data_IF_274159788710
#
_entry.id   IF_274159788710
#
_cell.length_a   1.000
_cell.length_b   1.000
_cell.length_c   1.000
_cell.angle_alpha   90.00
_cell.angle_beta   90.00
_cell.angle_gamma   90.00
#
_symmetry.space_group_name_H-M   'P 1'
#
loop_
_entity.id
_entity.type
_entity.pdbx_description
1 polymer ?
#
# COMPACT_ATOMS: atom_id res chain seq x y z
N UNK A 1 -5.11 11.99 -16.89
CA UNK A 1 -5.44 13.04 -15.93
C UNK A 1 -3.52 13.90 -16.05
N UNK A 2 -2.94 13.23 -15.71
CA UNK A 2 -1.32 13.67 -15.40
C UNK A 2 -0.46 14.13 -17.15
N UNK A 3 -0.74 13.43 -17.81
CA UNK A 3 -0.30 14.34 -19.42
C UNK A 3 -1.33 15.36 -19.85
N UNK A 4 -2.77 15.67 -19.29
CA UNK A 4 -3.51 16.63 -19.38
C UNK A 4 -2.82 18.19 -18.57
N UNK A 5 -2.59 17.74 -17.27
CA UNK A 5 -1.37 18.57 -16.12
C UNK A 5 0.06 18.93 -16.93
N UNK A 6 0.35 17.79 -17.72
CA UNK A 6 1.61 18.59 -18.42
C UNK A 6 1.55 19.45 -19.59
N UNK A 7 0.40 19.30 -20.33
CA UNK A 7 -0.22 20.00 -21.33
C UNK A 7 -0.83 21.62 -20.89
N UNK A 8 -2.04 21.48 -20.28
CA UNK A 8 -2.82 22.76 -20.11
C UNK A 8 -1.91 23.62 -18.67
N UNK A 9 -1.23 22.85 -17.54
CA UNK A 9 -0.70 22.96 -16.82
C UNK A 9 -1.75 23.63 -15.63
N UNK A 10 -1.81 25.02 -15.19
CA UNK A 10 -2.64 25.86 -14.43
C UNK A 10 -4.73 25.49 -14.91
N UNK A 11 -4.41 25.53 -15.95
CA UNK A 11 -5.44 25.30 -16.73
C UNK A 11 -6.30 23.89 -16.78
N UNK A 12 -5.29 22.90 -16.03
CA UNK A 12 -5.95 21.37 -15.98
C UNK A 12 -7.13 20.97 -15.15
N UNK A 13 -7.97 20.46 -15.09
CA UNK A 13 -9.11 20.22 -14.17
C UNK A 13 -8.46 19.29 -13.11
N UNK A 14 -7.39 18.65 -13.53
CA UNK A 14 -6.68 17.85 -12.70
C UNK A 14 -5.61 18.30 -11.70
N UNK A 15 -5.17 19.25 -12.10
CA UNK A 15 -4.05 19.96 -11.54
C UNK A 15 -4.12 19.69 -9.66
N UNK A 16 -5.01 19.52 -9.26
CA UNK A 16 -5.38 18.97 -7.70
C UNK A 16 -5.39 17.66 -7.17
N UNK A 17 -5.63 17.17 -8.74
CA UNK A 17 -5.03 15.44 -8.57
C UNK A 17 -3.99 14.71 -7.94
N UNK A 18 -2.98 15.87 -8.08
CA UNK A 18 -1.39 15.38 -7.77
C UNK A 18 -1.04 16.47 -6.97
N UNK A 19 0.45 15.96 -6.10
CA UNK A 19 1.13 17.04 -5.45
C UNK A 19 1.50 17.59 -6.49
N UNK A 20 1.97 18.97 -6.88
CA UNK A 20 2.65 19.40 -7.67
C UNK A 20 2.87 20.94 -7.42
N UNK A 21 3.73 21.94 -7.56
CA UNK A 21 4.36 23.20 -7.73
C UNK A 21 4.45 23.70 -9.03
N UNK A 22 4.12 24.60 -9.22
CA UNK A 22 4.33 26.00 -10.99
C UNK A 22 6.11 26.26 -10.13
N UNK A 23 6.82 26.96 -9.02
CA UNK A 23 7.65 27.38 -8.75
C UNK A 23 8.64 26.94 -8.79
N UNK A 24 8.55 25.13 -9.21
CA UNK A 24 9.65 24.59 -9.66
C UNK A 24 9.55 23.42 -10.93
N UNK A 25 10.68 22.80 -11.00
CA UNK A 25 11.03 21.53 -12.27
C UNK A 25 11.46 20.21 -11.62
N UNK A 26 11.28 19.21 -12.51
CA UNK A 26 11.70 17.96 -11.85
C UNK A 26 12.71 17.27 -12.88
N UNK A 27 13.55 16.02 -12.81
CA UNK A 27 14.28 15.62 -14.22
C UNK A 27 14.02 15.87 -15.30
N UNK A 28 12.80 15.52 -15.30
CA UNK A 28 11.90 15.52 -16.77
C UNK A 28 12.04 16.95 -17.69
N UNK A 29 11.84 17.87 -16.94
CA UNK A 29 11.79 19.54 -17.04
C UNK A 29 10.97 19.53 -17.74
N UNK A 30 9.89 18.93 -17.00
CA UNK A 30 8.33 19.48 -17.68
C UNK A 30 7.33 20.70 -17.59
N UNK A 31 8.23 21.64 -16.86
CA UNK A 31 8.50 22.84 -16.33
C UNK A 31 7.30 23.10 -15.22
N UNK A 32 7.33 22.18 -14.18
CA UNK A 32 6.83 22.26 -12.83
C UNK A 32 7.03 21.30 -11.67
N UNK A 33 7.32 21.26 -10.80
CA UNK A 33 7.95 19.88 -9.92
C UNK A 33 6.63 19.31 -9.59
N UNK A 34 6.12 18.06 -9.48
CA UNK A 34 5.39 16.92 -8.32
C UNK A 34 6.27 16.10 -8.23
N UNK A 35 5.41 15.46 -7.03
CA UNK A 35 6.30 14.16 -6.13
C UNK A 35 5.78 13.30 -6.69
N UNK A 36 6.77 12.11 -6.85
CA UNK A 36 6.87 11.17 -7.25
C UNK A 36 6.95 10.09 -5.94
N UNK A 37 6.64 8.70 -6.07
CA UNK A 37 6.99 7.97 -5.33
C UNK A 37 8.53 7.77 -4.71
N UNK A 38 8.73 7.87 -3.42
CA UNK A 38 9.98 7.59 -2.88
C UNK A 38 11.44 8.54 -3.89
N UNK A 39 10.68 9.86 -4.00
CA UNK A 39 11.55 10.52 -4.72
C UNK A 39 11.90 9.98 -6.67
N UNK A 40 11.22 8.65 -6.75
CA UNK A 40 10.38 8.74 -8.89
C UNK A 40 9.45 9.22 -9.00
N UNK A 41 9.69 10.35 -9.93
CA UNK A 41 9.00 11.18 -10.57
C UNK A 41 8.56 10.71 -12.10
N UNK A 42 8.97 9.11 -12.29
CA UNK A 42 8.12 8.20 -13.23
C UNK A 42 6.97 7.99 -12.88
N UNK A 43 6.69 7.79 -11.15
CA UNK A 43 5.53 7.26 -10.46
C UNK A 43 5.10 8.07 -9.67
N UNK A 44 3.99 9.14 -10.41
CA UNK A 44 3.80 10.35 -9.81
C UNK A 44 2.30 9.75 -8.88
N UNK A 45 2.82 10.72 -8.19
CA UNK A 45 1.55 10.62 -6.83
C UNK A 45 0.49 11.41 -6.88
N UNK A 46 -0.40 10.45 -6.74
CA UNK A 46 -1.87 10.88 -6.54
C UNK A 46 -2.31 11.30 -5.13
N UNK A 47 -2.82 12.66 -5.25
CA UNK A 47 -3.52 13.62 -3.83
C UNK A 47 -4.41 12.98 -3.08
N UNK A 48 -4.15 11.85 -2.49
CA UNK A 48 -5.26 10.69 -2.14
C UNK A 48 -6.28 11.68 -0.79
N UNK A 49 -6.24 13.28 -0.71
CA UNK A 49 -6.78 13.80 0.05
C UNK A 49 -7.72 14.50 -0.18
N UNK A 50 -7.39 14.47 -2.12
CA UNK A 50 -8.45 15.10 -2.87
C UNK A 50 -9.94 14.33 -3.44
N UNK A 51 -11.47 14.61 -2.60
CA UNK A 51 -12.47 14.07 -2.84
C UNK A 51 -12.41 13.21 -4.74
N UNK A 52 -12.29 13.97 -5.42
CA UNK A 52 -12.30 13.62 -6.93
C UNK A 52 -11.48 12.48 -7.08
N UNK A 53 -10.29 12.43 -6.46
CA UNK A 53 -9.46 11.46 -6.96
C UNK A 53 -9.65 9.90 -5.87
N UNK A 54 -10.01 10.09 -4.32
CA UNK A 54 -10.97 9.17 -3.64
C UNK A 54 -11.96 8.85 -4.61
N UNK A 55 -12.54 9.31 -5.06
CA UNK A 55 -14.41 9.26 -6.11
C UNK A 55 -13.82 8.29 -6.87
N UNK A 56 -12.86 8.87 -8.03
CA UNK A 56 -12.53 8.37 -9.07
C UNK A 56 -11.95 6.55 -9.04
N UNK A 57 -10.98 6.13 -7.66
CA UNK A 57 -10.81 5.11 -7.25
C UNK A 57 -11.70 4.41 -6.77
N UNK A 58 -12.77 5.28 -6.09
CA UNK A 58 -13.58 3.78 -5.55
C UNK A 58 -14.77 3.43 -6.67
N UNK A 59 -14.98 4.43 -7.66
CA UNK A 59 -15.46 4.12 -8.96
C UNK A 59 -14.68 2.82 -10.15
N UNK A 60 -13.85 2.79 -9.36
CA UNK A 60 -12.66 1.54 -10.33
C UNK A 60 -13.24 0.60 -9.42
N UNK A 61 -12.74 0.27 -8.54
CA UNK A 61 -12.89 -0.77 -7.57
C UNK A 61 -14.77 -1.31 -7.81
N UNK A 62 -15.57 -0.57 -7.37
CA UNK A 62 -16.78 -0.50 -7.85
C UNK A 62 -16.70 -1.40 -9.01
N UNK A 63 -16.80 -1.25 -10.26
CA UNK A 63 -16.50 -1.61 -11.87
C UNK A 63 -16.27 -2.44 -11.50
N UNK A 64 -15.04 -3.02 -11.01
CA UNK A 64 -13.88 -4.35 -11.05
C UNK A 64 -14.83 -5.44 -9.96
N UNK A 65 -15.66 -4.98 -8.87
CA UNK A 65 -16.56 -5.80 -8.23
C UNK A 65 -17.96 -6.39 -9.53
N UNK A 66 -18.28 -5.43 -9.54
CA UNK A 66 -19.62 -5.80 -10.88
C UNK A 66 -19.26 -6.32 -11.81
N UNK A 67 -17.95 -6.00 -12.31
CA UNK A 67 -17.46 -6.59 -13.70
C UNK A 67 -16.74 -8.14 -13.62
N UNK A 68 -15.89 -8.13 -12.88
CA UNK A 68 -14.96 -9.26 -12.70
C UNK A 68 -15.25 -10.01 -11.36
N UNK A 69 -16.31 -9.71 -10.35
CA UNK A 69 -16.62 -10.35 -9.11
C UNK A 69 -15.30 -10.40 -7.85
N UNK A 70 -14.65 -9.44 -8.24
CA UNK A 70 -13.12 -9.70 -7.40
C UNK A 70 -13.18 -9.35 -5.92
N UNK A 71 -12.84 -10.37 -4.98
CA UNK A 71 -12.54 -10.70 -3.54
C UNK A 71 -12.22 -9.85 -2.58
N UNK A 72 -11.14 -9.10 -3.42
CA UNK A 72 -9.98 -8.16 -2.42
C UNK A 72 -9.02 -7.37 -3.38
N UNK A 73 -8.62 -6.68 -3.02
CA UNK A 73 -6.66 -6.46 -2.93
C UNK A 73 -5.88 -6.23 -2.64
N UNK A 74 -5.01 -6.69 -3.35
CA UNK A 74 -4.10 -6.21 -2.89
C UNK A 74 -3.12 -4.65 -3.11
N UNK A 75 -3.06 -4.08 -2.18
CA UNK A 75 -2.53 -2.77 -2.22
C UNK A 75 -1.02 -2.33 -2.55
N UNK A 76 -0.48 -2.08 -3.14
CA UNK A 76 0.98 -1.77 -3.82
C UNK A 76 1.34 -0.93 -2.79
N UNK A 77 2.67 -0.60 -2.17
CA UNK A 77 3.09 0.02 -1.32
C UNK A 77 2.37 0.57 -0.23
N UNK A 78 1.41 -0.49 0.59
CA UNK A 78 0.68 -0.12 1.31
C UNK A 78 1.17 0.96 2.14
N UNK A 79 2.29 0.96 2.72
CA UNK A 79 3.53 2.00 3.95
C UNK A 79 3.32 3.01 3.75
N UNK A 80 2.84 3.43 2.39
CA UNK A 80 2.84 4.81 1.77
C UNK A 80 1.38 5.18 2.02
N UNK A 81 0.28 4.92 2.15
CA UNK A 81 -1.15 5.00 2.15
C UNK A 81 -1.13 5.74 3.23
N UNK A 82 -1.75 7.13 3.30
CA UNK A 82 -2.40 7.89 4.04
C UNK A 82 -3.45 7.18 5.33
N UNK A 83 -3.28 6.83 6.47
CA UNK A 83 -4.16 5.99 7.08
C UNK A 83 -5.77 5.87 7.28
N UNK A 84 -6.15 7.39 6.67
CA UNK A 84 -7.37 8.06 6.49
C UNK A 84 -7.85 7.72 5.56
N UNK A 85 -6.41 7.65 4.46
CA UNK A 85 -7.53 7.01 3.04
C UNK A 85 -7.80 5.45 3.45
N UNK A 86 -6.85 4.59 4.11
CA UNK A 86 -7.08 2.90 4.18
C UNK A 86 -8.47 2.80 4.78
N UNK A 87 -8.57 3.70 5.65
CA UNK A 87 -10.16 3.68 6.45
C UNK A 87 -11.44 4.10 5.61
N UNK A 88 -10.94 4.85 4.87
CA UNK A 88 -12.08 5.25 3.75
C UNK A 88 -12.30 3.81 2.84
N UNK A 89 -10.91 3.39 2.41
CA UNK A 89 -11.05 2.19 1.43
C UNK A 89 -11.49 1.29 2.13
N UNK A 90 -11.56 0.69 3.28
CA UNK A 90 -12.14 -0.26 4.20
C UNK A 90 -13.63 0.05 4.22
N UNK A 91 -13.72 0.77 4.47
CA UNK A 91 -15.66 0.95 4.85
C UNK A 91 -16.45 1.19 3.62
N UNK A 92 -15.92 2.01 2.44
CA UNK A 92 -16.22 1.59 1.07
C UNK A 92 -16.29 0.23 0.11
N UNK A 93 -15.18 -0.39 0.11
CA UNK A 93 -15.17 -1.83 0.21
C UNK A 93 -16.05 -2.98 0.71
N UNK A 94 -16.16 -2.85 1.90
CA UNK A 94 -17.46 -3.89 3.27
C UNK A 94 -18.52 -3.00 2.58
N UNK A 95 -18.65 -1.84 2.12
CA UNK A 95 -20.23 -1.75 1.60
C UNK A 95 -20.43 -2.40 0.16
N UNK A 96 -19.94 -2.74 -0.45
CA UNK A 96 -19.84 -3.26 -1.65
C UNK A 96 -20.05 -4.91 -1.13
N UNK A 97 -18.99 -5.09 -0.34
CA UNK A 97 -19.14 -6.75 -0.56
C UNK A 97 -18.16 -6.85 0.86
N UNK A 98 -19.24 -7.61 1.83
CA UNK A 98 -19.25 -7.62 3.54
C UNK A 98 -17.74 -8.54 3.24
N UNK A 99 -17.55 -9.88 2.54
CA UNK A 99 -16.20 -10.27 2.74
C UNK A 99 -15.23 -9.45 1.87
N UNK A 100 -14.68 -8.58 1.51
CA UNK A 100 -14.03 -7.93 0.63
C UNK A 100 -12.77 -7.93 1.48
N UNK A 101 -11.94 -8.52 0.76
CA UNK A 101 -10.09 -8.40 1.94
C UNK A 101 -9.05 -7.27 1.20
N UNK A 102 -9.00 -6.67 1.87
CA UNK A 102 -7.71 -5.89 1.65
C UNK A 102 -6.30 -6.42 2.69
N UNK A 103 -5.60 -6.28 1.50
CA UNK A 103 -4.13 -6.88 2.14
C UNK A 103 -3.36 -6.03 1.75
N UNK A 104 -2.41 -5.83 2.47
CA UNK A 104 -1.37 -4.35 1.95
C UNK A 104 -0.30 -5.16 1.68
N UNK A 105 0.22 -4.52 1.11
CA UNK A 105 1.66 -4.93 1.21
C UNK A 105 2.79 -3.81 2.02
N UNK A 106 3.34 -4.50 3.19
CA UNK A 106 3.96 -3.85 3.63
C UNK A 106 5.93 -4.50 3.90
N UNK A 107 6.93 -3.57 3.56
CA UNK A 107 8.33 -3.93 3.74
C UNK A 107 8.94 -4.20 5.42
N UNK A 108 9.07 -2.94 5.58
CA UNK A 108 8.96 -3.25 7.20
C UNK A 108 8.22 -2.49 8.00
N UNK A 109 8.76 -2.29 9.10
CA UNK A 109 8.06 -1.40 10.40
C UNK A 109 7.11 -2.53 11.29
N UNK A 110 6.45 -1.51 11.98
CA UNK A 110 5.69 -2.34 12.47
C UNK A 110 3.89 -2.61 12.20
N UNK A 111 4.04 -3.81 11.25
CA UNK A 111 2.70 -3.82 10.58
C UNK A 111 1.26 -3.46 11.44
N UNK A 112 0.77 -3.29 12.40
CA UNK A 112 0.06 -2.56 13.40
C UNK A 112 -0.24 -1.09 13.06
N UNK A 113 0.27 -0.59 12.37
CA UNK A 113 0.14 0.98 11.51
C UNK A 113 -0.93 0.42 9.94
N UNK A 114 -0.42 -0.41 9.70
CA UNK A 114 -1.56 -0.65 8.46
C UNK A 114 -2.77 -1.57 8.34
N UNK A 115 -2.77 -2.56 9.16
CA UNK A 115 -3.57 -3.80 9.58
C UNK A 115 -4.50 -3.51 10.77
N UNK A 116 -5.40 -3.89 10.85
CA UNK A 116 -6.48 -3.69 11.85
C UNK A 116 -8.05 -3.59 11.49
N UNK A 117 -9.39 -3.59 12.74
CA UNK A 117 -10.54 -3.56 12.07
C UNK A 117 -10.73 -2.11 11.12
N UNK A 118 -9.93 -1.57 10.98
CA UNK A 118 -10.32 -0.33 10.22
C UNK A 118 -9.32 -0.28 8.80
N UNK A 119 -8.31 -1.02 9.01
CA UNK A 119 -7.44 -0.86 8.08
C UNK A 119 -7.33 -2.28 7.13
N UNK A 120 -6.76 -2.35 6.50
CA UNK A 120 -5.62 -3.10 6.11
C UNK A 120 -6.52 -4.74 7.14
N UNK A 121 -7.08 -6.44 6.43
CA UNK A 121 -7.21 -7.06 6.91
C UNK A 121 -5.84 -7.77 7.06
N UNK A 122 -4.49 -7.71 5.99
CA UNK A 122 -3.43 -8.58 6.57
C UNK A 122 -2.76 -7.95 5.94
N UNK A 123 -1.45 -8.00 5.99
CA UNK A 123 -0.25 -7.11 5.17
C UNK A 123 0.68 -8.52 4.69
N UNK A 124 1.92 -8.43 3.98
CA UNK A 124 2.60 -8.76 3.70
C UNK A 124 3.88 -8.84 4.61
N UNK A 125 4.42 -10.67 4.87
CA UNK A 125 4.96 -10.88 5.86
C UNK A 125 6.70 -10.78 5.40
N UNK A 126 7.10 -9.90 5.49
CA UNK A 126 8.59 -9.88 4.72
C UNK A 126 9.56 -10.10 5.90
N UNK A 127 9.57 -9.80 7.25
CA UNK A 127 9.92 -10.11 8.08
C UNK A 127 10.08 -11.82 8.32
N UNK A 128 9.09 -12.37 8.39
CA UNK A 128 8.95 -14.00 7.71
C UNK A 128 10.20 -14.69 6.98
N UNK A 129 9.68 -13.95 5.83
CA UNK A 129 10.04 -14.16 4.53
C UNK A 129 12.09 -13.99 4.77
N UNK A 130 12.39 -12.94 5.36
CA UNK A 130 13.76 -12.38 5.82
C UNK A 130 14.08 -13.87 6.79
N UNK A 131 13.36 -14.09 7.44
CA UNK A 131 13.64 -14.52 8.47
C UNK A 131 14.28 -16.08 8.10
N UNK A 132 13.13 -16.70 7.01
CA UNK A 132 13.44 -18.21 6.79
C UNK A 132 14.45 -17.87 5.29
N UNK A 133 14.76 -16.93 4.70
CA UNK A 133 15.55 -17.13 3.66
C UNK A 133 17.17 -17.00 4.24
N UNK A 134 17.33 -16.18 5.30
CA UNK A 134 18.34 -15.96 5.80
C UNK A 134 18.82 -17.35 7.28
N UNK A 135 17.91 -18.03 7.64
CA UNK A 135 18.02 -19.27 8.31
C UNK A 135 18.82 -20.33 7.29
N UNK A 136 18.24 -20.11 6.44
CA UNK A 136 18.64 -21.81 5.54
C UNK A 136 20.29 -21.27 4.75
N UNK A 137 20.11 -20.34 4.17
CA UNK A 137 21.26 -19.57 3.85
C UNK A 137 22.60 -19.93 4.51
N UNK A 138 22.21 -18.84 6.14
CA UNK A 138 23.68 -18.83 7.03
C UNK A 138 23.37 -20.30 7.72
N UNK A 139 22.31 -21.53 7.42
CA UNK A 139 22.45 -22.46 8.47
C UNK A 139 21.99 -22.46 9.82
N UNK A 140 21.56 -21.50 10.25
CA UNK A 140 21.08 -21.04 11.44
C UNK A 140 19.61 -20.72 11.30
N UNK A 141 18.96 -21.89 12.23
CA UNK A 141 17.83 -21.41 12.87
C UNK A 141 16.70 -20.58 13.61
N UNK A 142 17.65 -20.31 14.27
CA UNK A 142 17.33 -19.42 15.48
C UNK A 142 16.84 -18.11 14.79
N UNK A 143 17.28 -17.66 13.83
CA UNK A 143 16.45 -16.49 13.23
C UNK A 143 14.94 -16.65 12.69
N UNK A 144 14.67 -18.03 12.25
CA UNK A 144 13.25 -17.96 11.86
C UNK A 144 12.40 -18.33 13.23
N UNK A 145 13.14 -19.01 14.09
CA UNK A 145 12.77 -19.65 15.61
C UNK A 145 12.41 -18.05 16.58
N UNK A 146 13.40 -17.15 15.86
CA UNK A 146 12.91 -15.52 16.67
C UNK A 146 12.18 -15.06 16.00
N UNK A 147 11.93 -14.70 14.86
CA UNK A 147 11.07 -14.02 14.31
C UNK A 147 9.66 -14.57 14.52
N UNK A 148 9.27 -15.77 14.15
CA UNK A 148 7.95 -16.22 14.99
C UNK A 148 7.60 -15.99 16.45
N UNK A 149 8.17 -16.18 17.06
CA UNK A 149 8.37 -16.09 18.66
C UNK A 149 7.85 -14.67 18.99
N UNK A 150 8.56 -13.68 18.13
CA UNK A 150 8.17 -12.72 18.27
C UNK A 150 7.13 -11.74 17.89
N UNK A 151 6.62 -12.19 16.68
CA UNK A 151 5.37 -12.36 15.84
C UNK A 151 4.19 -12.47 16.49
N UNK A 152 4.32 -14.09 16.78
CA UNK A 152 3.08 -15.55 17.11
C UNK A 152 3.25 -15.99 18.61
N UNK A 153 4.15 -15.39 19.12
CA UNK A 153 4.16 -16.46 20.35
C UNK A 153 3.65 -15.74 21.57
N UNK A 154 3.64 -16.82 22.68
CA UNK A 154 2.88 -16.85 23.99
C UNK A 154 2.80 -15.47 24.81
N UNK A 155 4.04 -14.92 24.38
CA UNK A 155 4.81 -13.99 25.34
C UNK A 155 3.91 -12.34 25.52
N UNK A 156 3.83 -11.53 26.31
CA UNK A 156 3.08 -10.60 26.39
C UNK A 156 3.76 -8.80 25.56
N UNK A 157 5.22 -9.31 25.42
CA UNK A 157 5.30 -8.75 24.06
C UNK A 157 5.39 -9.31 22.63
N UNK A 158 4.70 -10.02 22.40
CA UNK A 158 4.35 -10.45 21.37
C UNK A 158 3.80 -9.09 20.04
N UNK A 159 4.07 -9.06 18.44
CA UNK A 159 3.51 -7.66 18.20
C UNK A 159 2.31 -7.74 17.73
N UNK A 160 1.78 -9.20 16.45
CA UNK A 160 0.80 -9.74 15.99
C UNK A 160 -0.13 -10.61 16.42
N UNK A 161 -0.28 -10.51 18.17
CA UNK A 161 -0.59 -11.78 18.37
C UNK A 161 -2.20 -11.70 18.03
N UNK A 162 -3.34 -12.41 17.61
CA UNK A 162 -4.56 -12.62 16.62
C UNK A 162 -4.54 -12.01 15.06
N UNK A 163 -3.73 -11.30 14.81
CA UNK A 163 -3.31 -10.79 13.56
C UNK A 163 -2.92 -12.06 12.41
N UNK A 164 -3.23 -12.07 11.30
CA UNK A 164 -3.27 -12.68 10.29
C UNK A 164 -2.38 -12.15 9.02
N UNK A 165 -1.12 -12.69 9.18
CA UNK A 165 -0.10 -11.95 8.06
C UNK A 165 -0.15 -13.10 6.76
N UNK A 166 0.08 -11.88 5.88
CA UNK A 166 0.67 -13.27 4.21
C UNK A 166 1.83 -13.48 4.28
N UNK A 167 2.17 -14.55 4.56
CA UNK A 167 3.42 -15.73 4.58
C UNK A 167 3.58 -15.75 3.76
N UNK A 168 4.91 -15.76 2.76
CA UNK A 168 5.60 -16.06 1.20
C UNK A 168 6.94 -17.08 1.73
N UNK A 169 6.94 -17.25 0.51
CA UNK A 169 8.32 -18.24 0.70
C UNK A 169 9.49 -17.41 -0.68
N UNK A 170 8.44 -16.93 -1.36
CA UNK A 170 8.91 -15.94 -2.66
C UNK A 170 8.12 -15.05 -2.96
N UNK A 171 8.27 -14.06 -4.06
CA UNK A 171 7.51 -13.15 -5.09
C UNK A 171 8.02 -12.54 -5.95
N UNK A 172 7.33 -11.74 -6.73
CA UNK A 172 7.69 -11.02 -7.86
C UNK A 172 8.77 -9.87 -7.27
N UNK A 173 9.24 -9.45 -6.52
CA UNK A 173 10.44 -8.42 -5.93
C UNK A 173 11.26 -9.10 -5.04
N UNK A 174 10.91 -10.52 -5.12
CA UNK A 174 12.56 -10.90 -3.96
C UNK A 174 12.91 -12.55 -4.75
N UNK A 175 14.63 -12.78 -4.70
CA UNK A 175 14.74 -13.89 -5.52
C UNK A 175 14.79 -14.42 -4.39
#
# INVERSE_FOLDING_TARGET
AFQEVQKKKWDSPYRDWFHLSFDGDTEYHDGFWYEGWEGHNELVKLNLWNPAVIEHQFNAIRSWVERFGIDGLRLDVAYCLPPEYLKRLRAFAQGLKPDFVLMGETLHGDYNRWMGPELCHSVTNYECYKGLWSSFNSRNMFEIGHSLARQFGPEQWTLYKGAHLLSFLDNHDVD
#
